data_IF_552384118034
#
_entry.id   IF_552384118034
#
_cell.length_a   1.000
_cell.length_b   1.000
_cell.length_c   1.000
_cell.angle_alpha   90.00
_cell.angle_beta   90.00
_cell.angle_gamma   90.00
#
_symmetry.space_group_name_H-M   'P 1'
#
loop_
_entity.id
_entity.type
_entity.pdbx_description
1 polymer ?
#
# COMPACT_ATOMS: atom_id res chain seq x y z
N UNK A 1 -17.28 4.77 -15.18
CA UNK A 1 -16.20 5.25 -14.81
C UNK A 1 -15.05 4.75 -14.21
N UNK A 2 -14.50 3.68 -15.15
CA UNK A 2 -13.82 2.96 -15.37
C UNK A 2 -12.19 3.02 -15.60
N UNK A 3 -12.25 4.28 -16.67
CA UNK A 3 -11.30 4.50 -17.60
C UNK A 3 -9.98 5.02 -17.31
N UNK A 4 -9.98 5.73 -15.69
CA UNK A 4 -8.85 6.69 -15.59
C UNK A 4 -8.06 5.70 -14.76
N UNK A 5 -8.38 4.59 -14.09
CA UNK A 5 -7.53 3.63 -12.90
C UNK A 5 -6.04 3.61 -13.40
N UNK A 6 -5.95 3.29 -14.26
CA UNK A 6 -4.32 2.79 -15.07
C UNK A 6 -3.45 4.13 -15.11
N UNK A 7 -4.05 5.30 -14.95
CA UNK A 7 -3.40 6.99 -15.19
C UNK A 7 -3.44 7.50 -13.31
N UNK A 8 -3.73 7.03 -12.69
CA UNK A 8 -4.16 7.15 -11.19
C UNK A 8 -2.82 6.24 -10.44
N UNK A 9 -2.59 4.79 -11.09
CA UNK A 9 -1.94 4.08 -10.52
C UNK A 9 -0.57 4.07 -10.70
N UNK A 10 0.17 3.74 -9.62
CA UNK A 10 1.98 3.66 -9.71
C UNK A 10 2.55 2.70 -10.33
N UNK A 11 3.33 3.21 -11.47
CA UNK A 11 4.02 1.97 -12.57
C UNK A 11 3.44 0.34 -12.26
N UNK A 12 4.55 0.25 -10.59
CA UNK A 12 4.62 -0.98 -10.74
C UNK A 12 3.04 -1.59 -10.25
N UNK A 13 2.31 -1.02 -9.96
CA UNK A 13 0.99 -1.33 -9.89
C UNK A 13 0.04 -1.85 -10.90
N UNK A 14 0.55 -0.69 -12.13
CA UNK A 14 -0.13 -0.95 -13.48
C UNK A 14 0.58 -2.31 -14.07
N UNK A 15 1.72 -2.31 -14.12
CA UNK A 15 2.97 -3.38 -14.84
C UNK A 15 1.86 -5.12 -13.70
N UNK A 16 1.40 -5.00 -11.92
CA UNK A 16 1.16 -6.09 -12.02
C UNK A 16 -0.44 -6.22 -12.09
N UNK A 17 -1.34 -5.08 -12.47
CA UNK A 17 -2.52 -4.90 -12.60
C UNK A 17 -2.90 -5.71 -14.09
N UNK A 18 -1.98 -5.53 -15.35
CA UNK A 18 -1.16 -6.44 -16.81
C UNK A 18 -1.17 -7.63 -16.66
N UNK A 19 -0.36 -8.03 -15.42
CA UNK A 19 0.10 -9.79 -15.64
C UNK A 19 -1.22 -10.23 -14.69
N UNK A 20 -2.09 -10.35 -14.45
CA UNK A 20 -3.44 -10.71 -14.34
C UNK A 20 -4.04 -11.89 -15.38
N UNK A 21 -4.02 -13.12 -15.07
CA UNK A 21 -5.22 -13.81 -15.98
C UNK A 21 -6.46 -13.16 -16.48
N UNK A 22 -6.75 -13.21 -17.85
CA UNK A 22 -8.29 -12.50 -18.14
C UNK A 22 -8.97 -13.38 -17.17
N UNK A 23 -9.89 -12.70 -17.36
CA UNK A 23 -11.50 -12.67 -16.33
C UNK A 23 -10.87 -13.14 -15.05
N UNK A 24 -9.72 -12.42 -14.18
CA UNK A 24 -9.72 -13.04 -12.88
C UNK A 24 -9.93 -11.78 -12.10
N UNK A 25 -10.25 -10.78 -12.87
CA UNK A 25 -11.45 -9.50 -12.12
C UNK A 25 -12.77 -9.33 -12.74
N UNK A 26 -13.70 -9.75 -12.01
CA UNK A 26 -15.22 -9.94 -12.65
C UNK A 26 -15.81 -8.32 -12.12
N UNK A 27 -15.22 -7.99 -10.58
CA UNK A 27 -16.14 -6.86 -9.84
C UNK A 27 -14.67 -5.81 -9.19
N UNK A 28 -15.12 -4.59 -9.11
CA UNK A 28 -14.13 -3.64 -8.54
C UNK A 28 -13.70 -4.42 -7.24
N UNK A 29 -14.65 -5.28 -6.08
CA UNK A 29 -14.59 -5.97 -5.04
C UNK A 29 -13.40 -6.88 -5.53
N UNK A 30 -13.23 -8.22 -6.31
CA UNK A 30 -12.53 -8.84 -6.57
C UNK A 30 -10.85 -8.12 -6.99
N UNK A 31 -10.82 -7.15 -7.46
CA UNK A 31 -9.97 -6.08 -7.86
C UNK A 31 -9.42 -5.44 -6.57
N UNK A 32 -10.21 -5.02 -5.99
CA UNK A 32 -9.54 -4.57 -4.25
C UNK A 32 -9.00 -5.46 -3.41
N UNK A 33 -9.99 -6.48 -3.39
CA UNK A 33 -9.26 -7.97 -3.13
C UNK A 33 -7.89 -8.38 -3.02
N UNK A 34 -7.31 -8.41 -4.90
CA UNK A 34 -6.52 -8.85 -4.77
C UNK A 34 -5.30 -7.58 -4.91
N UNK A 35 -5.59 -6.88 -5.15
CA UNK A 35 -4.90 -5.50 -4.69
C UNK A 35 -3.94 -5.72 -3.73
N UNK A 36 -4.98 -5.69 -2.36
CA UNK A 36 -4.36 -5.82 -0.63
C UNK A 36 -4.01 -7.42 -0.74
N UNK A 37 -4.48 -8.14 -1.24
CA UNK A 37 -3.70 -9.50 -1.24
C UNK A 37 -1.88 -9.13 -1.88
N UNK A 38 -1.94 -9.05 -2.60
CA UNK A 38 -0.70 -8.50 -3.30
C UNK A 38 0.31 -7.55 -2.82
N UNK A 39 -0.03 -6.33 -2.64
CA UNK A 39 0.63 -5.38 -1.95
C UNK A 39 0.76 -5.41 -0.20
N UNK A 40 -0.05 -6.15 0.29
CA UNK A 40 -0.19 -6.33 1.75
C UNK A 40 1.20 -6.64 2.05
N UNK A 41 1.35 -7.25 1.87
CA UNK A 41 2.89 -8.17 2.52
C UNK A 41 4.25 -6.95 2.48
N UNK A 42 3.80 -6.19 1.24
CA UNK A 42 4.75 -5.20 0.78
C UNK A 42 4.80 -4.32 2.33
N UNK A 43 3.71 -4.19 2.75
CA UNK A 43 3.01 -3.06 3.95
C UNK A 43 3.74 -3.40 4.89
N UNK A 44 5.14 -2.93 5.05
CA UNK A 44 5.25 -3.53 6.67
C UNK A 44 5.33 -2.66 7.49
N UNK A 45 3.88 -2.52 8.06
CA UNK A 45 3.39 -1.66 8.95
C UNK A 45 4.22 -1.96 10.22
N UNK A 46 4.42 -0.65 10.94
CA UNK A 46 4.70 -1.62 12.72
C UNK A 46 3.20 -2.25 13.32
N UNK A 47 3.25 -3.66 12.93
CA UNK A 47 1.87 -4.23 13.03
C UNK A 47 1.89 -4.31 15.09
N UNK A 48 2.39 -4.30 15.41
CA UNK A 48 2.45 -4.46 16.62
C UNK A 48 2.73 -3.16 17.95
N UNK A 49 2.02 -2.88 18.91
CA UNK A 49 2.46 -2.00 19.77
C UNK A 49 3.85 -2.21 20.23
N UNK A 50 4.63 -3.45 20.67
CA UNK A 50 5.83 -3.28 20.76
C UNK A 50 6.85 -2.89 19.14
N UNK A 51 6.40 -3.47 17.88
CA UNK A 51 7.42 -2.66 16.81
C UNK A 51 7.48 -0.57 17.36
N UNK A 52 6.25 -0.43 17.45
CA UNK A 52 6.12 1.30 17.73
C UNK A 52 6.74 1.69 18.97
N UNK A 53 6.93 0.80 19.91
CA UNK A 53 8.28 1.17 20.86
C UNK A 53 9.54 1.01 20.93
N UNK A 54 9.97 0.72 19.64
CA UNK A 54 11.16 0.49 18.97
C UNK A 54 11.34 1.97 18.05
N UNK A 55 10.33 2.86 17.91
CA UNK A 55 10.22 3.56 17.15
C UNK A 55 10.45 5.18 17.26
N UNK A 56 12.20 5.03 17.67
CA UNK A 56 12.49 6.55 18.27
C UNK A 56 12.53 7.60 17.09
N UNK A 57 11.87 9.17 17.54
CA UNK A 57 12.48 10.12 16.89
C UNK A 57 14.05 10.75 16.88
N UNK A 58 14.85 10.09 15.60
CA UNK A 58 15.70 10.92 15.20
C UNK A 58 16.33 12.22 15.72
N UNK A 59 17.40 12.26 15.94
CA UNK A 59 17.80 14.19 16.77
C UNK A 59 17.85 15.26 15.45
N UNK A 60 18.04 14.60 14.21
CA UNK A 60 17.57 15.72 12.91
C UNK A 60 16.33 15.79 12.32
N UNK A 61 15.50 14.44 12.73
CA UNK A 61 13.99 14.39 12.30
C UNK A 61 13.44 15.25 12.81
N UNK A 62 12.15 16.19 12.27
CA UNK A 62 11.64 16.99 12.26
C UNK A 62 10.03 16.16 12.62
N UNK A 63 9.63 16.82 14.21
CA UNK A 63 8.51 16.11 14.25
C UNK A 63 7.36 15.63 13.80
N UNK A 64 7.19 16.27 12.24
CA UNK A 64 5.91 15.67 11.43
C UNK A 64 6.70 15.01 10.54
N UNK A 65 8.13 14.04 10.39
CA UNK A 65 8.00 13.04 9.98
C UNK A 65 8.23 12.03 10.79
N UNK A 66 8.66 12.59 11.93
CA UNK A 66 8.01 11.50 12.87
C UNK A 66 6.66 10.74 13.30
N UNK A 67 5.63 12.20 13.09
CA UNK A 67 4.09 11.44 13.38
C UNK A 67 3.77 10.61 12.12
N UNK A 68 4.52 10.77 10.71
CA UNK A 68 3.94 10.07 9.56
C UNK A 68 4.39 8.98 9.73
N UNK A 69 5.15 8.29 10.42
CA UNK A 69 5.66 6.88 10.64
C UNK A 69 4.37 6.00 11.35
N UNK A 70 3.73 6.65 11.86
CA UNK A 70 2.01 6.25 12.77
C UNK A 70 1.11 6.56 12.25
N UNK A 71 0.92 7.43 11.12
CA UNK A 71 -0.71 8.19 10.88
C UNK A 71 -1.31 7.28 9.54
N UNK A 72 -0.23 6.22 9.08
CA UNK A 72 -0.89 5.48 7.80
C UNK A 72 -2.34 4.90 7.85
#
# INVERSE_FOLDING_TARGET
MANYLPVCLDPVVQIWLTSLPEESVTSWGDLNRKLIESFQAMWNRPSHHFDLTQIKQKGDEPLRDYIKRFCA
#
